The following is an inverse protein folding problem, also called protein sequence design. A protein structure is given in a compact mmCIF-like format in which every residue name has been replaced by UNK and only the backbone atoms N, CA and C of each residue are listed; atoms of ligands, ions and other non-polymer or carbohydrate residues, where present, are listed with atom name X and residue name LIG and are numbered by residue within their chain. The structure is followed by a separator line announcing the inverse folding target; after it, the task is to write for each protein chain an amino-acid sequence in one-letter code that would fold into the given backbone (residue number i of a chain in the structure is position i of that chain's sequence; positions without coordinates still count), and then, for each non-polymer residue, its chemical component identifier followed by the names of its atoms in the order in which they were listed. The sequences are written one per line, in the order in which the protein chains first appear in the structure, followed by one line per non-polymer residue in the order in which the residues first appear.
data_IF_800450506478
#
_entry.id   IF_800450506478
#
_cell.length_a   1.000
_cell.length_b   1.000
_cell.length_c   1.000
_cell.angle_alpha   90.00
_cell.angle_beta   90.00
_cell.angle_gamma   90.00
#
_symmetry.space_group_name_H-M   'P 1'
#
loop_
_entity.id
_entity.type
_entity.pdbx_description
1 polymer ?
#
# COMPACT_ATOMS: atom_id res chain seq x y z
N UNK A 1 11.95 -21.46 -9.01
CA UNK A 1 12.30 -20.58 -7.88
C UNK A 1 13.08 -19.02 -7.57
N UNK A 2 13.16 -18.39 -8.58
CA UNK A 2 13.20 -17.17 -8.60
C UNK A 2 11.89 -15.89 -8.23
N UNK A 3 10.82 -16.95 -9.19
CA UNK A 3 9.60 -16.22 -8.68
C UNK A 3 8.97 -16.14 -7.33
N UNK A 4 9.35 -17.41 -6.26
CA UNK A 4 9.00 -17.08 -5.07
C UNK A 4 9.72 -15.97 -4.13
N UNK A 5 11.12 -15.56 -4.54
CA UNK A 5 12.01 -14.88 -4.19
C UNK A 5 11.28 -13.22 -4.32
N UNK A 6 11.32 -13.41 -5.76
CA UNK A 6 10.38 -12.24 -6.50
C UNK A 6 8.87 -11.25 -5.53
N UNK A 7 8.12 -12.56 -5.43
CA UNK A 7 6.31 -12.35 -4.70
C UNK A 7 6.91 -12.15 -3.39
N UNK A 8 7.96 -12.91 -2.48
CA UNK A 8 8.65 -12.12 -1.11
C UNK A 8 9.46 -10.95 -1.04
N UNK A 9 10.18 -10.72 -2.00
CA UNK A 9 10.66 -8.87 -1.64
C UNK A 9 9.42 -8.39 -2.34
N UNK A 10 8.18 -8.05 -3.60
CA UNK A 10 7.46 -7.22 -3.57
C UNK A 10 6.83 -7.17 -2.58
N UNK A 11 5.85 -8.60 -2.36
CA UNK A 11 5.12 -8.26 -0.62
C UNK A 11 6.26 -7.67 0.12
N UNK A 12 7.32 -7.82 0.52
CA UNK A 12 7.70 -6.82 1.50
C UNK A 12 7.66 -5.20 1.67
N UNK A 13 8.36 -5.31 0.16
CA UNK A 13 8.28 -3.62 0.07
C UNK A 13 6.83 -2.73 -0.22
N UNK A 14 6.09 -3.43 -0.48
CA UNK A 14 4.04 -3.19 -0.66
C UNK A 14 3.88 -3.14 1.20
N UNK A 15 4.27 -4.09 1.68
CA UNK A 15 4.17 -4.09 3.18
C UNK A 15 4.64 -2.90 4.32
N UNK A 16 5.93 -3.24 3.52
CA UNK A 16 6.44 -1.79 4.47
C UNK A 16 6.05 0.01 3.45
N UNK A 17 5.36 -0.05 2.27
CA UNK A 17 4.77 1.18 1.89
C UNK A 17 3.44 1.32 2.58
N UNK A 18 2.85 0.20 2.63
CA UNK A 18 1.43 0.28 2.93
C UNK A 18 1.54 0.46 4.65
N UNK A 19 2.41 -0.28 5.73
CA UNK A 19 2.38 -0.16 6.86
C UNK A 19 3.02 1.80 7.40
N UNK A 20 3.80 1.98 6.45
CA UNK A 20 3.92 3.42 6.95
C UNK A 20 2.71 4.47 6.19
N UNK A 21 2.04 4.20 5.02
CA UNK A 21 1.31 5.09 4.39
C UNK A 21 -0.50 5.03 5.60
N UNK A 22 -0.22 3.71 6.25
CA UNK A 22 -1.57 3.76 7.37
C UNK A 22 -1.76 4.31 8.42
N UNK A 23 -0.22 4.77 8.73
CA UNK A 23 0.11 5.89 9.52
C UNK A 23 -0.32 7.39 9.01
N UNK A 24 0.65 7.49 8.29
CA UNK A 24 1.13 8.79 7.72
C UNK A 24 -0.56 9.77 6.94
N UNK A 25 -1.52 8.41 6.12
CA UNK A 25 -2.16 9.03 5.69
C UNK A 25 -3.22 10.14 6.47
N UNK A 26 -3.66 9.24 7.49
CA UNK A 26 -4.66 10.37 8.65
C UNK A 26 -4.12 11.40 8.98
N UNK A 27 -3.03 11.30 9.49
CA UNK A 27 -1.92 12.69 9.86
C UNK A 27 -1.90 13.65 8.86
N UNK A 28 -1.48 12.94 7.79
CA UNK A 28 -1.18 14.44 6.28
C UNK A 28 -2.74 14.57 6.23
N UNK A 29 -3.84 14.22 6.11
CA UNK A 29 -5.23 14.99 6.10
C UNK A 29 -5.38 15.74 6.83
N UNK A 30 -5.25 15.14 8.59
CA UNK A 30 -5.61 16.74 9.52
C UNK A 30 -4.40 17.53 9.41
N UNK A 31 -3.38 17.51 9.19
CA UNK A 31 -2.47 18.68 8.98
C UNK A 31 -2.76 19.24 7.63
N UNK A 32 -3.37 18.80 6.70
CA UNK A 32 -3.91 19.73 5.63
C UNK A 32 -5.29 20.51 6.05
N UNK A 33 -5.84 20.40 7.04
CA UNK A 33 -7.07 20.84 7.73
C UNK A 33 -8.19 20.16 7.29
N UNK A 34 -7.76 19.15 7.34
CA UNK A 34 -9.44 18.62 6.62
C UNK A 34 -10.23 18.05 7.28
N UNK A 35 -11.58 18.12 7.99
CA UNK A 35 -12.43 18.16 8.70
C UNK A 35 -12.84 16.89 9.03
N UNK A 36 -13.29 15.94 9.63
CA UNK A 36 -13.21 14.52 10.54
C UNK A 36 -14.11 13.89 9.18
N UNK A 37 -14.41 14.50 8.67
CA UNK A 37 -15.99 13.93 7.86
C UNK A 37 -15.49 13.76 6.55
N UNK A 38 -14.27 15.16 6.13
CA UNK A 38 -13.52 14.90 4.91
C UNK A 38 -12.22 13.97 4.75
N UNK A 39 -11.91 13.60 6.24
CA UNK A 39 -10.86 12.31 6.46
C UNK A 39 -11.53 11.05 6.13
N UNK A 40 -12.91 10.82 6.63
CA UNK A 40 -13.73 9.63 6.71
C UNK A 40 -13.93 8.99 5.10
N UNK A 41 -14.27 10.55 4.50
CA UNK A 41 -14.37 10.27 2.89
C UNK A 41 -12.96 9.64 2.32
N UNK A 42 -12.30 10.34 2.87
CA UNK A 42 -10.95 10.18 1.49
C UNK A 42 -10.43 8.58 2.35
N UNK A 43 -10.42 7.62 3.08
CA UNK A 43 -10.50 6.67 3.60
C UNK A 43 -11.03 5.91 3.14
N UNK A 44 -12.28 6.14 3.44
CA UNK A 44 -13.79 5.26 2.68
C UNK A 44 -13.48 5.14 0.84
N UNK A 45 -12.93 6.53 0.45
CA UNK A 45 -12.63 6.35 -1.06
C UNK A 45 -11.29 5.30 -1.68
N UNK A 46 -10.70 5.12 -0.57
CA UNK A 46 -9.43 4.46 -0.60
C UNK A 46 -9.89 3.14 -0.60
N UNK A 47 -10.84 2.54 0.63
CA UNK A 47 -11.56 1.27 0.51
C UNK A 47 -12.54 0.81 -0.18
N UNK A 48 -13.33 1.76 -0.92
CA UNK A 48 -13.72 1.44 -2.12
C UNK A 48 -13.01 1.20 -3.46
N UNK A 49 -11.92 1.96 -3.61
CA UNK A 49 -11.24 1.68 -4.92
C UNK A 49 -10.30 0.12 -4.48
N UNK A 50 -9.61 0.08 -3.11
CA UNK A 50 -8.97 -1.52 -2.74
C UNK A 50 -10.01 -2.65 -3.29
N UNK A 51 -11.53 -2.67 -2.92
CA UNK A 51 -12.48 -3.35 -3.02
C UNK A 51 -12.91 -3.38 -4.35
N UNK A 52 -12.91 -2.30 -5.18
CA UNK A 52 -12.81 -2.57 -6.70
C UNK A 52 -11.76 -2.97 -7.77
N UNK A 53 -10.81 -3.23 -6.97
CA UNK A 53 -9.53 -3.69 -7.67
C UNK A 53 -9.49 -5.23 -7.19
N UNK A 54 -9.73 -5.75 -5.55
CA UNK A 54 -9.93 -7.03 -5.45
C UNK A 54 -10.97 -7.61 -5.90
N UNK A 55 -12.30 -7.32 -6.42
CA UNK A 55 -13.24 -7.58 -7.18
C UNK A 55 -13.00 -8.01 -8.42
N UNK A 56 -11.95 -7.10 -9.46
CA UNK A 56 -11.68 -7.14 -10.66
C UNK A 56 -10.70 -8.51 -10.47
N UNK A 57 -9.61 -8.24 -9.82
CA UNK A 57 -8.43 -9.73 -9.45
C UNK A 57 -9.69 -10.82 -9.36
N UNK A 58 -9.74 -10.82 -8.46
CA UNK A 58 -10.91 -11.45 -7.86
C UNK A 58 -11.64 -12.79 -9.50
N UNK A 59 -12.35 -11.70 -9.77
CA UNK A 59 -13.17 -12.37 -11.26
C UNK A 59 -12.43 -12.62 -12.48
N UNK A 60 -11.49 -11.93 -12.68
CA UNK A 60 -10.63 -11.66 -14.05
C UNK A 60 -9.19 -11.73 -13.95
N UNK A 61 -8.62 -12.07 -12.72
CA UNK A 61 -7.03 -12.38 -12.59
C UNK A 61 -6.49 -13.08 -13.25
N UNK A 62 -6.73 -14.34 -13.50
CA UNK A 62 -6.18 -15.39 -14.03
C UNK A 62 -6.36 -15.03 -15.35
N UNK A 63 -7.17 -14.84 -16.25
CA UNK A 63 -7.59 -14.62 -17.88
C UNK A 63 -6.31 -12.97 -18.33
N UNK A 64 -6.42 -12.24 -17.32
CA UNK A 64 -5.63 -11.04 -17.71
C UNK A 64 -4.34 -11.60 -16.98
N UNK A 65 -3.85 -12.17 -16.08
CA UNK A 65 -2.66 -12.71 -16.01
C UNK A 65 -1.90 -12.36 -14.74
N UNK A 66 -1.92 -13.00 -13.29
CA UNK A 66 -1.88 -12.85 -12.19
C UNK A 66 -0.24 -11.45 -12.49
N UNK A 67 0.52 -12.43 -12.80
CA UNK A 67 2.01 -11.07 -12.57
C UNK A 67 1.77 -9.40 -13.40
N UNK A 68 0.61 -9.29 -14.49
CA UNK A 68 0.09 -8.27 -14.97
C UNK A 68 -0.41 -7.40 -13.89
N UNK A 69 -1.37 -8.25 -13.19
CA UNK A 69 -2.43 -7.48 -12.41
C UNK A 69 -1.60 -7.36 -11.17
N UNK A 70 -0.45 -7.95 -10.74
CA UNK A 70 0.65 -7.44 -9.27
C UNK A 70 0.68 -6.06 -9.96
N UNK A 71 1.79 -6.16 -11.24
CA UNK A 71 2.60 -4.48 -11.83
C UNK A 71 1.32 -3.55 -11.65
N UNK A 72 0.13 -3.82 -12.02
CA UNK A 72 -1.10 -3.21 -12.32
C UNK A 72 -1.20 -1.86 -11.06
N UNK A 73 -1.59 -2.92 -9.97
CA UNK A 73 -1.70 -2.83 -8.38
C UNK A 73 -0.40 -2.07 -8.26
N UNK A 74 0.63 -2.55 -8.29
CA UNK A 74 1.78 -1.47 -7.76
C UNK A 74 1.89 -0.02 -8.54
N UNK A 75 1.27 0.13 -9.39
CA UNK A 75 1.40 1.22 -10.31
C UNK A 75 0.32 1.91 -9.98
N UNK A 76 -1.27 1.68 -9.82
CA UNK A 76 -1.87 1.93 -9.11
C UNK A 76 -1.71 2.93 -7.90
N UNK A 77 -1.29 2.19 -7.10
CA UNK A 77 -0.42 2.18 -5.63
C UNK A 77 0.70 3.48 -6.14
N UNK A 78 1.36 3.55 -6.26
CA UNK A 78 2.20 4.62 -6.86
C UNK A 78 1.72 5.54 -7.33
N UNK A 79 0.98 5.71 -7.96
CA UNK A 79 -0.14 6.94 -8.93
C UNK A 79 -0.91 7.20 -7.79
N UNK A 80 -1.43 6.84 -6.83
CA UNK A 80 -2.04 7.59 -5.31
C UNK A 80 -0.92 7.76 -4.68
N UNK A 81 0.36 7.41 -4.30
CA UNK A 81 1.65 8.16 -3.69
C UNK A 81 1.73 9.45 -4.36
N UNK A 82 1.96 9.43 -5.80
CA UNK A 82 2.04 10.29 -6.14
C UNK A 82 1.07 11.39 -6.24
N UNK A 83 -0.26 11.07 -6.18
CA UNK A 83 -1.42 11.70 -5.88
C UNK A 83 -1.46 12.72 -4.56
N UNK A 84 -0.94 12.00 -3.45
CA UNK A 84 -0.89 12.10 -1.96
C UNK A 84 0.03 13.01 -1.81
N UNK A 85 1.60 13.25 -2.46
CA UNK A 85 2.49 13.79 -2.55
C UNK A 85 2.03 15.20 -2.90
N UNK A 86 1.46 15.20 -3.82
CA UNK A 86 1.34 16.87 -4.85
C UNK A 86 0.14 17.48 -4.57
N UNK A 87 -1.55 16.69 -4.45
CA UNK A 87 -2.70 17.28 -3.99
C UNK A 87 -3.04 17.59 -2.85
N UNK A 88 -3.55 18.83 -2.41
CA UNK A 88 -4.11 19.35 -1.25
C UNK A 88 -5.17 19.53 -0.76
N UNK A 89 -6.32 18.91 -1.98
CA UNK A 89 -7.53 19.47 -1.56
C UNK A 89 -8.74 17.80 -1.49
N UNK A 90 -9.58 18.01 -1.03
CA UNK A 90 -10.49 16.86 -0.57
C UNK A 90 -10.87 16.12 -1.51
N UNK A 91 -11.49 16.69 -2.83
CA UNK A 91 -12.02 15.76 -3.61
C UNK A 91 -10.45 15.00 -4.16
N UNK A 92 -9.45 16.04 -4.31
CA UNK A 92 -8.54 15.15 -5.61
C UNK A 92 -7.71 14.27 -4.57
N UNK A 93 -7.36 14.21 -3.26
CA UNK A 93 -6.93 13.58 -2.91
C UNK A 93 -7.83 12.50 -2.14
N UNK A 94 -9.53 12.31 -2.57
CA UNK A 94 -10.36 11.31 -2.45
C UNK A 94 -10.04 10.20 -3.72
N UNK A 95 -10.42 11.17 -5.14
CA UNK A 95 -10.14 10.47 -6.18
C UNK A 95 -8.32 9.78 -5.89
N UNK A 96 -7.40 10.36 -5.45
CA UNK A 96 -6.36 9.80 -5.16
C UNK A 96 -6.21 8.58 -4.36
N UNK A 97 -6.68 8.52 -3.67
CA UNK A 97 -6.82 7.36 -2.49
C UNK A 97 -7.53 6.42 -3.37
N UNK A 98 -8.54 6.64 -3.91
CA UNK A 98 -9.59 5.87 -4.80
C UNK A 98 -8.60 5.33 -6.18
N UNK A 99 -8.26 6.22 -6.92
CA UNK A 99 -7.28 5.41 -7.55
C UNK A 99 -5.60 4.34 -7.16
N UNK A 100 -5.12 4.67 -6.53
CA UNK A 100 -4.15 4.39 -5.93
C UNK A 100 -4.43 3.29 -4.17
N UNK A 101 -5.71 2.90 -4.08
CA UNK A 101 -6.34 2.01 -3.28
C UNK A 101 -5.41 2.53 -1.58
N UNK A 102 -5.04 3.81 -1.44
CA UNK A 102 -4.49 4.34 -0.08
C UNK A 102 -5.73 4.55 0.65
N UNK A 103 -5.47 3.77 1.87
CA UNK A 103 -6.55 3.64 2.99
C UNK A 103 -5.34 3.92 4.52
N UNK A 104 -6.60 3.73 5.24
CA UNK A 104 -5.92 4.30 7.08
C UNK A 104 -6.06 2.48 7.39
N UNK A 105 -6.21 1.49 6.66
CA UNK A 105 -5.47 0.11 7.57
C UNK A 105 -4.36 -0.51 7.36
N UNK A 106 -3.40 0.27 7.40
CA UNK A 106 -1.70 0.12 7.50
C UNK A 106 -1.74 -1.24 7.11
N UNK A 107 -2.29 -2.13 6.82
CA UNK A 107 -2.42 -3.40 5.97
C UNK A 107 -2.83 -3.58 4.60
N UNK A 108 -1.47 -4.52 4.07
CA UNK A 108 -2.03 -5.27 2.44
C UNK A 108 -3.14 -6.01 2.35
N UNK A 109 -4.09 -6.68 2.44
CA UNK A 109 -4.93 -7.14 2.55
C UNK A 109 -5.93 -7.26 1.43
N UNK A 110 -5.30 -6.49 0.32
CA UNK A 110 -6.15 -6.00 -0.91
C UNK A 110 -5.86 -7.13 -1.77
N UNK A 111 -6.19 -7.00 -3.24
CA UNK A 111 -5.81 -7.60 -4.46
C UNK A 111 -4.75 -7.82 -4.49
N UNK A 112 -3.59 -7.61 -4.20
CA UNK A 112 -1.91 -8.47 -4.50
C UNK A 112 -2.02 -9.71 -3.62
N UNK A 113 -2.09 -9.46 -2.21
CA UNK A 113 -2.85 -10.35 -1.39
C UNK A 113 -3.44 -12.02 -1.74
N UNK A 114 -4.80 -11.84 -2.83
CA UNK A 114 -5.48 -12.82 -3.47
C UNK A 114 -4.28 -13.29 -4.29
N UNK A 115 -3.75 -12.43 -5.57
CA UNK A 115 -3.27 -12.89 -6.27
C UNK A 115 -1.71 -13.89 -6.04
N UNK A 116 -0.75 -13.39 -4.63
CA UNK A 116 0.05 -13.83 -4.30
C UNK A 116 -0.13 -15.35 -3.81
N UNK A 117 -1.40 -15.28 -2.72
CA UNK A 117 -1.85 -16.53 -2.18
C UNK A 117 -1.75 -17.86 -3.43
N UNK A 118 -2.57 -17.35 -4.30
CA UNK A 118 -3.07 -18.07 -5.72
C UNK A 118 -1.49 -18.46 -6.29
N UNK A 119 -0.56 -17.76 -6.27
CA UNK A 119 0.56 -18.18 -7.13
C UNK A 119 1.55 -19.55 -6.34
N UNK A 120 1.76 -18.75 -4.83
CA UNK A 120 2.38 -19.36 -3.89
C UNK A 120 2.67 -20.95 -3.58
N UNK A 121 1.34 -21.36 -3.64
CA UNK A 121 1.71 -23.13 -3.75
C UNK A 121 1.86 -23.81 -4.98
N UNK A 122 2.24 -22.59 -6.33
CA UNK A 122 2.53 -23.55 -7.66
C UNK A 122 4.17 -22.94 -7.33
N UNK A 123 5.08 -22.51 -6.57
CA UNK A 123 6.47 -22.29 -6.19
C UNK A 123 6.81 -23.11 -5.85
N UNK A 124 6.03 -24.48 -4.73
CA UNK A 124 7.29 -25.24 -4.22
C UNK A 124 6.27 -26.80 -4.18
N UNK A 125 6.96 -27.57 -3.47
CA UNK A 125 5.98 -29.03 -3.95
C UNK A 125 5.32 -29.09 -2.40
N UNK A 126 4.31 -30.03 -2.60
CA UNK A 126 3.60 -30.27 -1.63
C UNK A 126 3.89 -29.66 -0.22
N UNK A 127 4.87 -30.66 0.10
CA UNK A 127 5.51 -30.64 1.69
C UNK A 127 5.79 -28.62 2.12
N UNK A 128 6.28 -27.87 0.94
CA UNK A 128 6.79 -26.88 1.52
C UNK A 128 5.56 -25.77 1.34
N UNK A 129 4.30 -26.17 0.85
CA UNK A 129 3.64 -25.03 0.94
C UNK A 129 3.12 -24.03 2.33
N UNK A 130 2.83 -24.82 3.19
CA UNK A 130 2.78 -23.93 4.88
C UNK A 130 4.12 -23.18 5.20
N UNK A 131 4.96 -23.88 4.46
CA UNK A 131 5.98 -22.75 5.16
C UNK A 131 6.44 -21.72 3.98
N UNK A 132 5.52 -22.14 2.94
CA UNK A 132 5.97 -21.01 2.05
C UNK A 132 4.83 -19.94 2.48
N UNK A 133 4.12 -20.34 3.06
CA UNK A 133 2.65 -18.77 3.11
C UNK A 133 3.72 -18.14 4.57
N UNK A 134 3.99 -19.47 5.81
CA UNK A 134 4.13 -19.11 6.67
C UNK A 134 5.51 -18.01 6.40
N UNK A 135 6.55 -18.17 5.45
CA UNK A 135 7.48 -17.15 5.22
C UNK A 135 6.96 -15.68 4.66
N UNK A 136 5.94 -15.94 3.91
CA UNK A 136 4.91 -14.91 3.13
C UNK A 136 4.99 -13.97 4.20
N UNK A 137 3.96 -14.92 5.20
CA UNK A 137 3.59 -13.67 6.06
C UNK A 137 4.42 -12.98 7.34
N UNK A 138 5.46 -13.81 8.11
CA UNK A 138 6.46 -12.75 8.54
C UNK A 138 6.87 -11.99 8.20
N UNK A 139 7.29 -11.73 6.28
CA UNK A 139 8.00 -11.26 5.95
C UNK A 139 6.63 -9.98 5.46
N UNK A 140 5.84 -10.15 5.31
CA UNK A 140 4.76 -8.93 5.44
C UNK A 140 4.82 -8.16 6.69
N UNK A 141 4.34 -8.77 7.90
CA UNK A 141 4.39 -8.33 8.88
C UNK A 141 5.55 -7.61 9.40
N UNK A 142 6.57 -7.97 9.20
CA UNK A 142 8.09 -7.32 9.58
C UNK A 142 8.23 -5.97 8.70
N UNK A 143 7.76 -6.15 7.21
CA UNK A 143 7.73 -5.33 6.11
C UNK A 143 6.32 -4.12 7.18
N UNK A 144 4.82 -4.21 7.24
CA UNK A 144 4.36 -3.81 7.80
C UNK A 144 4.99 -2.74 9.36
N UNK A 145 5.44 -3.90 9.99
CA UNK A 145 5.94 -2.95 11.14
C UNK A 145 7.32 -1.94 10.97
N UNK A 146 8.05 -2.35 10.23
CA UNK A 146 8.90 -1.51 9.53
C UNK A 146 8.72 -0.23 8.91
N UNK A 147 7.64 -0.58 8.08
CA UNK A 147 6.50 0.40 7.66
C UNK A 147 6.00 1.89 8.61
N UNK A 148 5.57 1.55 9.74
CA UNK A 148 4.80 1.95 10.81
C UNK A 148 5.96 3.00 11.26
N UNK A 149 7.16 1.85 11.50
CA UNK A 149 8.41 2.96 12.28
C UNK A 149 8.90 3.97 11.46
N UNK A 150 8.85 3.60 10.24
CA UNK A 150 8.88 4.85 9.25
C UNK A 150 8.29 6.00 8.94
N UNK A 151 6.98 5.88 9.64
CA UNK A 151 5.99 7.26 10.07
C UNK A 151 6.22 7.86 10.88
N UNK A 152 7.41 7.57 11.46
CA UNK A 152 8.17 8.66 12.34
C UNK A 152 9.25 9.88 11.68
N UNK A 153 9.75 9.10 10.28
CA UNK A 153 10.30 9.91 10.00
C UNK A 153 10.23 11.72 9.21
N UNK A 154 8.85 12.04 9.11
CA UNK A 154 8.41 13.40 9.42
C UNK A 154 9.11 13.96 10.36
N UNK A 155 8.74 13.45 11.30
CA UNK A 155 9.51 14.24 12.87
C UNK A 155 11.05 14.65 12.92
N UNK A 156 11.87 13.68 12.42
CA UNK A 156 13.45 14.10 11.78
C UNK A 156 13.71 14.81 10.74
N UNK A 157 12.72 14.74 10.09
CA UNK A 157 12.98 15.85 8.46
C UNK A 157 12.71 17.46 9.40
N UNK A 158 11.40 17.51 9.84
CA UNK A 158 11.00 18.52 10.84
C UNK A 158 12.41 18.84 11.84
N UNK A 159 12.87 17.75 12.33
CA UNK A 159 13.94 18.52 13.01
C UNK A 159 14.74 18.83 12.48
N UNK A 160 15.77 18.38 11.16
CA UNK A 160 16.18 18.94 10.38
C UNK A 160 15.91 20.10 9.83
N UNK A 161 15.15 20.97 9.74
CA UNK A 161 14.47 21.70 9.18
C UNK A 161 14.05 22.12 8.12
N UNK A 162 13.07 20.42 7.48
CA UNK A 162 12.37 20.52 6.39
C UNK A 162 11.25 20.77 7.15
N UNK A 163 10.52 21.77 6.25
CA UNK A 163 8.99 22.35 6.27
C UNK A 163 8.24 21.45 6.53
N UNK A 164 7.30 21.14 7.20
CA UNK A 164 6.65 20.06 8.27
C UNK A 164 5.46 19.55 6.78
N UNK A 165 5.03 20.65 6.07
CA UNK A 165 3.96 19.48 4.82
C UNK A 165 5.23 18.99 3.91
N UNK A 166 6.19 19.55 3.66
CA UNK A 166 7.19 18.66 2.80
C UNK A 166 7.74 17.61 3.16
N UNK A 167 7.73 17.30 4.58
CA UNK A 167 8.54 16.15 5.36
C UNK A 167 7.16 15.17 5.26
N UNK A 168 5.81 15.67 5.00
CA UNK A 168 4.64 14.48 5.13
C UNK A 168 4.69 14.36 3.65
N UNK A 169 4.76 15.24 2.33
CA UNK A 169 5.16 14.73 0.90
C UNK A 169 6.20 13.83 0.73
N UNK A 170 7.19 14.42 1.05
CA UNK A 170 8.52 13.36 1.31
C UNK A 170 8.30 11.62 1.39
N UNK A 171 7.18 11.48 2.30
CA UNK A 171 7.06 10.06 2.72
C UNK A 171 5.98 9.31 1.57
N UNK A 172 5.10 10.35 1.00
CA UNK A 172 4.56 9.84 -0.31
C UNK A 172 4.85 9.29 -1.63
N UNK A 173 6.11 10.34 -1.33
CA UNK A 173 7.04 10.01 -2.46
C UNK A 173 8.33 9.07 -2.74
N UNK A 174 8.22 8.61 -1.30
CA UNK A 174 9.16 7.03 -0.89
C UNK A 174 7.96 6.47 -1.23
N UNK A 175 6.82 6.33 -0.81
CA UNK A 175 5.75 5.38 -1.15
C UNK A 175 5.54 5.11 -2.67
N UNK A 176 5.70 5.59 -3.64
CA UNK A 176 5.75 5.44 -4.81
C UNK A 176 6.77 4.86 -5.33
#
# INVERSE_FOLDING_TARGET
MNDRRLIYAAAFLRALATGMAGVLLGLTLARLGFSAAAIGAVLSAGLAGATLALMVVTWAGDRLGRRRCLIGLSLLGAAGGLGAAWVSGPVAMAAAAFVGTLNGMGRDRGAALVLEQAILPATTDDAGRTNAFARYNVLTDIGHALGALLAAAPTLLVAAGVAETDAYRAMFLLYA
#
